data_IF_228099523094
#
_entry.id   IF_228099523094
#
_cell.length_a   1.000
_cell.length_b   1.000
_cell.length_c   1.000
_cell.angle_alpha   90.00
_cell.angle_beta   90.00
_cell.angle_gamma   90.00
#
_symmetry.space_group_name_H-M   'P 1'
#
loop_
_entity.id
_entity.type
_entity.pdbx_description
1 polymer ?
#
# COMPACT_ATOMS: atom_id res chain seq x y z
N UNK A 1 -0.07 25.32 8.52
CA UNK A 1 -0.82 24.32 9.37
C UNK A 1 -0.72 22.59 8.02
N UNK A 2 -0.48 21.48 8.44
CA UNK A 2 -0.48 20.28 7.77
C UNK A 2 -2.09 19.72 7.82
N UNK A 3 -3.12 19.55 7.41
CA UNK A 3 -3.90 19.16 6.92
C UNK A 3 -4.33 18.06 7.35
N UNK A 4 -4.91 17.06 8.05
CA UNK A 4 -5.24 15.48 8.87
C UNK A 4 -5.84 15.17 7.46
N UNK A 5 -5.76 15.49 6.16
CA UNK A 5 -7.26 15.12 5.62
C UNK A 5 -5.63 15.15 3.74
N UNK A 6 -4.56 15.30 4.34
CA UNK A 6 -3.89 15.51 3.40
C UNK A 6 -2.79 14.01 2.98
N UNK A 7 -2.72 14.11 1.67
CA UNK A 7 -1.75 12.49 1.02
C UNK A 7 -0.99 12.57 1.44
N UNK A 8 -0.33 13.28 2.33
CA UNK A 8 1.11 13.08 2.91
C UNK A 8 0.84 12.38 4.57
N UNK A 9 -0.49 12.83 5.20
CA UNK A 9 -0.41 12.55 6.50
C UNK A 9 -1.31 11.05 6.38
N UNK A 10 -1.70 10.61 5.30
CA UNK A 10 -2.45 9.54 4.87
C UNK A 10 -1.43 8.82 4.54
N UNK A 11 0.35 8.75 4.38
CA UNK A 11 1.00 8.46 3.77
C UNK A 11 1.57 7.84 5.11
N UNK A 12 1.64 8.96 5.93
CA UNK A 12 2.06 8.65 7.21
C UNK A 12 2.01 7.65 7.91
N UNK A 13 0.71 7.15 8.07
CA UNK A 13 -0.65 6.40 8.67
C UNK A 13 0.46 5.06 7.64
N UNK A 14 0.81 4.96 6.30
CA UNK A 14 1.02 3.98 5.99
C UNK A 14 2.45 3.50 6.31
N UNK A 15 3.32 4.50 6.66
CA UNK A 15 4.32 4.23 7.13
C UNK A 15 4.76 3.57 8.59
N UNK A 16 3.52 4.34 9.44
CA UNK A 16 3.33 3.42 10.87
C UNK A 16 3.36 1.90 10.51
N UNK A 17 2.39 1.78 9.59
CA UNK A 17 2.25 0.29 9.01
C UNK A 17 3.36 -0.39 9.17
N UNK A 18 4.12 0.19 7.59
CA UNK A 18 5.29 -0.21 7.39
C UNK A 18 6.51 -0.68 8.59
N UNK A 19 6.40 0.27 9.22
CA UNK A 19 7.24 -0.23 10.74
C UNK A 19 7.01 -1.09 11.63
N UNK A 20 5.53 -1.22 11.68
CA UNK A 20 5.29 -2.35 12.23
C UNK A 20 5.36 -3.77 11.64
N UNK A 21 5.77 -3.56 10.06
CA UNK A 21 6.10 -4.83 9.44
C UNK A 21 7.63 -5.32 9.83
N UNK A 22 8.24 -4.21 9.48
CA UNK A 22 9.70 -4.24 10.23
C UNK A 22 9.95 -5.04 11.78
N UNK A 23 8.96 -3.72 13.03
CA UNK A 23 9.45 -4.50 13.90
C UNK A 23 8.90 -6.44 14.52
N UNK A 24 7.82 -6.69 13.28
CA UNK A 24 7.74 -8.11 13.31
C UNK A 24 7.94 -8.95 12.18
N UNK A 25 9.69 -8.60 11.57
CA UNK A 25 10.66 -9.23 11.09
C UNK A 25 9.71 -9.38 9.65
N UNK A 26 9.23 -8.65 9.26
CA UNK A 26 8.27 -8.35 7.68
C UNK A 26 8.97 -7.44 7.20
N UNK A 27 8.92 -7.51 5.24
CA UNK A 27 9.21 -6.77 4.35
C UNK A 27 8.71 -5.30 4.70
N UNK A 28 8.97 -4.04 5.15
CA UNK A 28 8.43 -3.05 5.70
C UNK A 28 7.75 -2.19 5.01
N UNK A 29 6.12 -2.81 3.86
CA UNK A 29 5.57 -2.42 3.60
C UNK A 29 3.87 -2.02 4.42
N UNK A 30 3.79 -0.86 4.45
CA UNK A 30 2.20 -0.82 4.85
C UNK A 30 1.17 0.15 4.00
N UNK A 31 -0.10 -0.50 3.98
CA UNK A 31 -1.06 0.83 2.92
C UNK A 31 -2.47 0.98 4.25
N UNK A 32 -2.82 1.75 3.70
CA UNK A 32 -4.21 2.26 4.24
C UNK A 32 -5.35 2.46 2.97
N UNK A 33 -6.50 1.93 3.42
CA UNK A 33 -6.97 2.48 2.45
C UNK A 33 -8.52 4.25 3.14
N UNK A 34 -8.49 5.09 2.01
CA UNK A 34 -9.24 5.76 2.36
C UNK A 34 -10.57 6.50 1.33
N UNK A 35 -11.93 6.62 2.60
CA UNK A 35 -13.18 6.94 1.66
C UNK A 35 -13.38 8.05 2.78
N UNK A 36 -14.20 9.00 1.82
CA UNK A 36 -15.07 10.18 2.35
C UNK A 36 -13.87 10.82 3.75
N UNK A 37 -12.50 11.00 3.23
CA UNK A 37 -11.47 11.72 4.42
C UNK A 37 -11.01 10.40 5.72
N UNK A 38 -12.10 9.38 5.55
CA UNK A 38 -11.79 8.15 6.69
C UNK A 38 -10.89 7.29 6.14
N UNK A 39 -10.20 7.24 7.22
CA UNK A 39 -9.12 5.45 6.98
C UNK A 39 -10.08 4.45 7.43
N UNK A 40 -10.41 3.56 6.48
CA UNK A 40 -11.36 2.34 6.81
C UNK A 40 -10.64 1.25 6.45
N UNK A 41 -9.00 1.21 6.46
CA UNK A 41 -8.50 -0.15 6.89
C UNK A 41 -6.97 0.14 6.80
N UNK A 42 -6.02 -0.29 7.75
CA UNK A 42 -4.46 -0.40 7.57
C UNK A 42 -3.89 -2.06 7.64
N UNK A 43 -3.18 -1.99 7.45
CA UNK A 43 -2.32 -3.24 6.79
C UNK A 43 -0.91 -3.07 6.59
N UNK A 44 -0.29 -3.91 6.56
CA UNK A 44 1.09 -4.12 6.45
C UNK A 44 1.65 -6.08 6.02
N UNK A 45 2.49 -6.04 5.37
CA UNK A 45 2.58 -7.28 4.92
C UNK A 45 2.93 -8.10 6.34
N UNK A 46 2.08 -9.40 6.15
CA UNK A 46 2.29 -10.26 7.31
C UNK A 46 2.57 -11.78 6.59
N UNK A 47 3.48 -11.64 5.54
CA UNK A 47 4.02 -13.13 4.72
C UNK A 47 4.38 -14.17 5.41
N UNK A 48 5.30 -13.98 6.54
CA UNK A 48 5.83 -14.59 7.59
C UNK A 48 4.95 -15.31 8.62
N UNK A 49 4.04 -14.42 9.10
CA UNK A 49 3.04 -14.48 10.44
C UNK A 49 1.98 -15.30 10.09
N UNK A 50 1.60 -15.10 8.52
CA UNK A 50 0.28 -15.85 7.99
C UNK A 50 0.82 -17.08 7.24
N UNK A 51 2.10 -17.52 6.77
CA UNK A 51 2.27 -18.13 6.46
C UNK A 51 1.59 -18.55 4.57
N UNK A 52 1.70 -17.10 4.37
CA UNK A 52 1.32 -16.64 3.04
C UNK A 52 1.36 -16.09 2.37
N UNK A 53 2.25 -16.17 1.06
CA UNK A 53 3.20 -15.41 0.36
C UNK A 53 2.17 -14.23 -0.53
N UNK A 54 1.10 -14.46 -0.52
CA UNK A 54 -0.12 -13.60 -0.95
C UNK A 54 -0.07 -12.29 0.20
N UNK A 55 -0.18 -12.58 1.35
CA UNK A 55 -0.06 -11.64 2.36
C UNK A 55 0.77 -10.49 2.25
N UNK A 56 0.53 -9.48 1.48
CA UNK A 56 1.24 -8.39 1.06
C UNK A 56 0.12 -7.10 1.67
N UNK A 57 0.57 -5.95 2.06
CA UNK A 57 -0.32 -5.02 2.78
C UNK A 57 -1.31 -4.67 2.04
N UNK A 58 -0.95 -4.46 0.57
CA UNK A 58 -2.32 -4.00 -0.42
C UNK A 58 -3.43 -4.93 0.08
N UNK A 59 -3.04 -6.77 0.03
CA UNK A 59 -4.36 -7.73 0.08
C UNK A 59 -5.11 -7.75 1.07
N UNK A 60 -4.54 -7.39 2.30
CA UNK A 60 -4.72 -7.45 3.29
C UNK A 60 -5.68 -5.69 3.79
N UNK A 61 -5.33 -5.23 3.11
CA UNK A 61 -5.87 -3.63 2.99
C UNK A 61 -7.12 -3.60 1.85
N UNK A 62 -6.99 -4.46 1.23
CA UNK A 62 -8.56 -4.49 0.32
C UNK A 62 -8.93 -5.51 1.05
N UNK A 63 -8.82 -6.43 1.50
CA UNK A 63 -10.17 -7.60 2.30
C UNK A 63 -10.70 -6.72 3.57
N UNK A 64 -9.78 -5.99 4.21
CA UNK A 64 -10.53 -5.51 5.17
C UNK A 64 -11.59 -4.25 4.86
N UNK A 65 -10.86 -3.44 4.21
CA UNK A 65 -12.23 -2.34 3.32
C UNK A 65 -12.89 -2.91 2.46
N UNK A 66 -13.07 -3.88 2.04
CA UNK A 66 -14.26 -4.39 1.18
C UNK A 66 -14.94 -5.11 2.56
N UNK A 67 -14.73 -5.51 3.30
CA UNK A 67 -15.68 -6.04 5.07
C UNK A 67 -15.92 -4.79 5.40
N UNK A 68 -15.19 -3.90 5.14
CA UNK A 68 -15.82 -2.87 6.24
C UNK A 68 -17.39 -2.13 5.70
N UNK A 69 -16.78 -1.56 4.44
CA UNK A 69 -18.12 -1.44 3.61
C UNK A 69 -19.21 -2.20 2.97
N UNK A 70 -18.92 -3.47 3.10
CA UNK A 70 -20.09 -4.57 2.52
C UNK A 70 -19.89 -4.34 1.06
N UNK A 71 -18.50 -4.35 0.21
CA UNK A 71 -18.88 -4.66 -0.84
C UNK A 71 -17.27 -5.44 -1.07
N UNK A 72 -17.22 -5.51 -2.65
CA UNK A 72 -16.54 -5.87 -3.38
C UNK A 72 -15.51 -4.82 -4.50
N UNK A 73 -16.20 -4.10 -4.07
CA UNK A 73 -15.66 -2.82 -4.99
C UNK A 73 -15.38 -1.50 -4.12
N UNK A 74 -13.84 -1.13 -4.52
CA UNK A 74 -13.28 -0.33 -3.94
C UNK A 74 -13.84 1.15 -4.71
N UNK A 75 -14.60 1.23 -5.36
CA UNK A 75 -14.19 2.38 -6.58
C UNK A 75 -14.65 3.88 -5.92
N UNK A 76 -14.85 4.00 -4.73
CA UNK A 76 -14.77 5.78 -3.88
C UNK A 76 -13.48 5.55 -3.53
N UNK A 77 -12.74 4.54 -3.09
CA UNK A 77 -11.79 4.86 -2.14
C UNK A 77 -9.75 4.95 -2.81
N UNK A 78 -9.47 5.34 -2.11
CA UNK A 78 -7.97 5.76 -2.50
C UNK A 78 -6.88 4.48 -1.59
N UNK A 79 -6.09 4.30 -1.66
CA UNK A 79 -5.08 3.63 -0.99
C UNK A 79 -3.92 3.94 -1.13
N UNK A 80 -3.03 4.65 0.13
CA UNK A 80 -1.86 4.79 -0.07
C UNK A 80 -1.08 3.32 0.64
N UNK A 81 0.10 3.53 -0.36
CA UNK A 81 0.67 2.55 -0.35
C UNK A 81 2.62 2.90 0.01
N UNK A 82 3.29 2.37 1.15
CA UNK A 82 5.05 2.70 1.03
C UNK A 82 5.79 2.68 -0.32
N UNK A 83 5.42 1.09 -1.25
CA UNK A 83 5.77 0.77 -2.11
C UNK A 83 5.14 0.75 -3.31
N UNK A 84 5.70 0.73 -4.42
CA UNK A 84 5.25 0.80 -5.14
C UNK A 84 4.26 -1.23 -5.59
N UNK A 85 3.23 -0.85 -6.08
CA UNK A 85 2.31 -2.75 -5.79
C UNK A 85 3.08 -3.56 -6.92
N UNK A 86 3.24 -4.72 -6.22
CA UNK A 86 3.62 -5.84 -7.34
C UNK A 86 2.77 -6.53 -8.27
N UNK A 87 2.80 -7.00 -9.62
CA UNK A 87 2.03 -7.60 -10.31
C UNK A 87 0.63 -8.05 -9.58
N UNK A 88 0.79 -9.01 -8.53
CA UNK A 88 -0.32 -9.74 -7.30
C UNK A 88 -1.01 -8.53 -7.70
N UNK A 89 -0.54 -7.53 -6.74
CA UNK A 89 -1.55 -6.16 -5.95
C UNK A 89 -2.06 -5.25 -6.77
N UNK A 90 -1.12 -5.16 -7.86
CA UNK A 90 -1.71 -4.25 -9.14
C UNK A 90 -2.94 -4.94 -9.43
N UNK A 91 -3.25 -6.17 -9.96
CA UNK A 91 -4.34 -7.20 -10.47
C UNK A 91 -5.87 -6.95 -10.00
N UNK A 92 -5.61 -7.20 -7.75
CA UNK A 92 -6.24 -7.23 -6.61
C UNK A 92 -6.78 -5.81 -7.20
N UNK A 93 -5.88 -4.27 -7.77
CA UNK A 93 -6.26 -3.46 -7.15
C UNK A 93 -7.21 -2.99 -8.32
N UNK A 94 -6.95 -3.78 -9.66
CA UNK A 94 -7.84 -3.64 -10.55
C UNK A 94 -9.08 -4.66 -10.94
N UNK A 95 -9.28 -5.47 -10.04
CA UNK A 95 -10.49 -6.72 -10.25
C UNK A 95 -11.51 -6.04 -8.65
N UNK A 96 -10.58 -4.75 -7.86
CA UNK A 96 -11.89 -4.36 -6.86
C UNK A 96 -12.30 -2.76 -7.81
N UNK A 97 -11.67 -2.47 -8.51
CA UNK A 97 -12.07 -0.87 -8.99
C UNK A 97 -11.59 0.17 -8.47
N UNK A 98 -10.30 -0.24 -7.63
CA UNK A 98 -9.76 1.33 -6.80
C UNK A 98 -9.80 2.57 -7.61
N UNK A 99 -10.59 3.62 -6.88
CA UNK A 99 -10.54 4.68 -7.94
C UNK A 99 -9.03 5.74 -8.16
N UNK A 100 -8.27 5.45 -6.92
CA UNK A 100 -6.43 6.28 -6.55
C UNK A 100 -5.94 5.20 -5.88
N UNK A 101 -4.50 5.48 -6.46
CA UNK A 101 -3.42 4.68 -5.49
C UNK A 101 -2.66 6.00 -5.71
N UNK A 102 -1.89 5.80 -4.69
CA UNK A 102 -0.76 6.68 -4.01
C UNK A 102 0.69 6.00 -3.51
N UNK A 103 1.43 5.81 -4.53
CA UNK A 103 2.44 5.11 -3.79
C UNK A 103 3.85 5.88 -3.34
N UNK A 104 4.46 5.65 -2.42
CA UNK A 104 5.83 6.49 -2.02
C UNK A 104 6.95 6.34 -2.66
N UNK A 105 7.50 4.87 -2.87
CA UNK A 105 8.86 4.71 -3.65
C UNK A 105 8.04 3.94 -4.48
N UNK A 106 8.69 3.93 -6.33
CA UNK A 106 9.16 2.92 -7.17
C UNK A 106 9.63 1.82 -6.54
N UNK A 107 9.42 0.60 -7.26
CA UNK A 107 9.81 -0.99 -6.73
C UNK A 107 10.73 -0.77 -8.36
N UNK A 108 11.50 -0.71 -9.18
CA UNK A 108 12.25 -1.38 -10.41
C UNK A 108 12.14 -2.74 -10.38
N UNK A 109 12.98 -3.25 -9.39
CA UNK A 109 12.37 -4.90 -9.43
C UNK A 109 11.54 -5.71 -9.93
N UNK A 110 10.62 -5.37 -8.90
CA UNK A 110 9.02 -6.25 -8.83
C UNK A 110 7.77 -5.49 -8.64
N UNK A 111 8.25 -3.87 -9.16
CA UNK A 111 7.30 -2.92 -9.29
C UNK A 111 6.31 -3.48 -10.54
N UNK A 112 4.61 -3.40 -10.62
CA UNK A 112 4.11 -3.48 -11.93
C UNK A 112 4.23 -2.70 -13.37
N UNK A 113 4.61 -1.67 -12.90
CA UNK A 113 4.93 -0.59 -14.11
C UNK A 113 5.83 -1.11 -15.01
N UNK A 114 6.64 -1.92 -14.78
CA UNK A 114 7.97 -2.50 -15.72
C UNK A 114 6.99 -3.49 -16.72
N UNK A 115 6.24 -3.62 -16.79
CA UNK A 115 4.91 -4.59 -17.52
C UNK A 115 3.81 -3.56 -18.68
N UNK A 116 3.98 -2.30 -18.01
CA UNK A 116 3.46 -1.15 -18.56
C UNK A 116 1.65 -0.76 -17.35
N UNK A 117 1.24 -0.08 -17.84
CA UNK A 117 0.29 -0.03 -16.94
C UNK A 117 -1.03 -1.25 -16.64
N UNK A 118 -1.13 -1.67 -15.61
CA UNK A 118 -1.91 -3.13 -14.95
C UNK A 118 -3.21 -2.34 -14.76
N UNK A 119 -3.17 -1.32 -14.12
CA UNK A 119 -4.59 -0.72 -13.11
C UNK A 119 -5.52 -0.33 -14.53
N UNK A 120 -6.65 0.07 -13.89
CA UNK A 120 -7.48 0.18 -15.02
C UNK A 120 -6.90 2.00 -15.47
N UNK A 121 -7.53 2.11 -16.94
CA UNK A 121 -6.92 3.20 -17.73
C UNK A 121 -7.78 4.42 -16.68
N UNK A 122 -8.47 4.58 -16.03
CA UNK A 122 -9.00 5.31 -15.05
C UNK A 122 -8.99 5.94 -14.06
N UNK A 123 -7.83 4.70 -13.33
CA UNK A 123 -7.42 5.00 -11.78
C UNK A 123 -6.59 5.40 -11.91
N UNK A 124 -6.77 6.98 -11.14
CA UNK A 124 -5.62 8.08 -10.46
C UNK A 124 -4.36 7.18 -10.00
N UNK A 125 -2.90 8.01 -10.52
CA UNK A 125 -2.37 7.12 -9.65
C UNK A 125 -1.34 8.40 -9.98
N UNK A 126 -0.48 8.49 -8.46
CA UNK A 126 0.09 9.70 -7.42
C UNK A 126 1.39 9.10 -6.81
N UNK A 127 2.52 9.59 -7.02
CA UNK A 127 4.02 8.67 -6.96
C UNK A 127 4.57 9.77 -6.00
N UNK A 128 5.62 9.32 -5.07
CA UNK A 128 6.90 10.03 -4.44
C UNK A 128 6.18 10.86 -3.12
N UNK A 129 5.36 10.79 -2.27
CA UNK A 129 4.99 11.17 -1.34
C UNK A 129 5.39 10.42 -0.63
N UNK A 130 6.53 11.19 0.50
CA UNK A 130 7.51 10.62 1.41
C UNK A 130 8.20 9.49 0.83
N UNK A 131 8.24 9.25 0.16
CA UNK A 131 9.76 8.54 -0.71
C UNK A 131 10.93 8.65 -0.07
N UNK A 132 11.36 9.34 0.70
CA UNK A 132 12.31 9.35 1.58
C UNK A 132 12.63 8.04 2.54
N UNK A 133 11.30 8.88 3.64
CA UNK A 133 11.08 7.77 4.83
C UNK A 133 10.55 6.65 4.15
N UNK A 134 9.99 6.16 3.41
CA UNK A 134 9.83 5.26 3.08
C UNK A 134 10.50 4.13 2.70
N UNK A 135 11.44 4.47 2.34
CA UNK A 135 12.69 3.77 1.37
C UNK A 135 13.81 3.97 2.62
N UNK A 136 13.70 4.73 3.67
CA UNK A 136 14.67 4.06 4.61
C UNK A 136 14.61 3.21 5.43
N UNK A 137 13.00 2.92 5.52
CA UNK A 137 12.62 2.19 6.39
C UNK A 137 12.84 0.90 6.02
N UNK A 138 12.45 0.65 4.27
CA UNK A 138 13.08 -0.40 3.36
C UNK A 138 14.81 -0.82 3.56
N UNK A 139 15.21 0.27 3.65
CA UNK A 139 17.03 0.25 3.04
C UNK A 139 17.38 -0.17 4.73
N UNK A 140 16.96 -0.19 6.30
CA UNK A 140 17.28 -0.23 7.36
C UNK A 140 16.93 -1.59 7.50
N UNK A 141 15.57 -2.01 6.81
CA UNK A 141 15.32 -3.44 6.98
C UNK A 141 16.24 -4.89 5.81
N UNK A 142 16.76 -4.31 5.14
CA UNK A 142 17.22 -5.19 4.56
C UNK A 142 18.77 -5.25 4.43
N UNK A 143 19.79 -3.94 5.32
CA UNK A 143 20.74 -3.99 6.01
C UNK A 143 20.64 -4.67 7.08
N UNK A 144 19.99 -5.02 7.70
CA UNK A 144 19.86 -5.94 9.15
C UNK A 144 20.12 -7.53 8.75
N UNK A 145 19.46 -7.90 7.32
CA UNK A 145 19.02 -9.24 6.99
C UNK A 145 20.47 -9.72 6.34
N UNK A 146 21.52 -9.33 5.95
CA UNK A 146 23.10 -9.07 5.31
C UNK A 146 24.12 -9.58 6.64
#
# INVERSE_FOLDING_TARGET
>A
MLSVFSDENYMRQALAEAKAAADADEVPVGAVVVVNDKIIARAHNQVELLTDVTAHAEILAITAACNALGTKYLDDCTLYVTLEPCVMCAGALEHCHIKKVVWACDDPKNGFQRFGNLLHPKTEIKTGILKEECLQVLTDFFKKKR
#
